data_IF_852291492384
#
_entry.id   IF_852291492384
#
_cell.length_a   1.000
_cell.length_b   1.000
_cell.length_c   1.000
_cell.angle_alpha   90.00
_cell.angle_beta   90.00
_cell.angle_gamma   90.00
#
_symmetry.space_group_name_H-M   'P 1'
#
loop_
_entity.id
_entity.type
_entity.pdbx_description
1 polymer ?
#
# COMPACT_ATOMS: atom_id res chain seq x y z
N UNK A 1 -12.67 -4.27 -24.61
CA UNK A 1 -12.54 -3.32 -24.12
C UNK A 1 -11.19 -2.40 -22.84
N UNK A 2 -10.63 -2.00 -23.37
CA UNK A 2 -9.55 -1.39 -22.78
C UNK A 2 -9.86 0.04 -21.91
N UNK A 3 -10.03 -0.30 -20.67
CA UNK A 3 -9.61 0.94 -19.58
C UNK A 3 -8.58 1.15 -19.61
N UNK A 4 -8.59 2.79 -19.46
CA UNK A 4 -7.49 3.30 -18.84
C UNK A 4 -7.78 4.48 -17.58
N UNK A 5 -6.91 4.80 -16.92
CA UNK A 5 -7.18 5.94 -15.65
C UNK A 5 -7.05 7.03 -16.35
N UNK A 6 -8.55 7.66 -16.48
CA UNK A 6 -8.02 9.13 -17.21
C UNK A 6 -7.79 10.00 -15.74
N UNK A 7 -6.49 10.76 -15.91
CA UNK A 7 -6.23 11.49 -14.49
C UNK A 7 -6.26 12.85 -15.22
N UNK A 8 -6.65 14.16 -14.44
CA UNK A 8 -7.18 15.52 -14.43
C UNK A 8 -5.48 16.15 -14.53
N UNK A 9 -4.56 15.32 -13.62
CA UNK A 9 -3.46 15.69 -13.58
C UNK A 9 -2.43 15.31 -14.10
N UNK A 10 -0.88 15.96 -14.82
CA UNK A 10 0.13 15.31 -15.06
C UNK A 10 0.27 14.36 -14.81
N UNK A 11 0.65 13.96 -13.55
CA UNK A 11 0.89 12.39 -12.85
C UNK A 11 0.55 13.12 -11.71
N UNK A 12 -0.50 11.08 -11.47
CA UNK A 12 -0.96 11.40 -10.03
C UNK A 12 -0.08 10.43 -8.97
N UNK A 13 0.66 11.13 -8.26
CA UNK A 13 1.52 10.62 -7.07
C UNK A 13 1.09 10.15 -5.95
N UNK A 14 -0.50 10.24 -5.66
CA UNK A 14 -1.01 9.38 -4.43
C UNK A 14 -2.48 8.64 -4.71
N UNK A 15 -2.10 7.65 -5.63
CA UNK A 15 -2.97 6.26 -6.44
C UNK A 15 -3.48 5.66 -5.34
N UNK A 16 -3.00 5.12 -4.03
CA UNK A 16 -2.89 4.16 -3.13
C UNK A 16 -3.32 4.88 -1.60
N UNK A 17 -4.56 4.70 -1.05
CA UNK A 17 -4.77 4.65 -0.32
C UNK A 17 -4.43 3.87 1.16
N UNK A 18 -4.33 4.42 2.30
CA UNK A 18 -3.66 3.89 3.67
C UNK A 18 -4.02 2.62 3.82
N UNK A 19 -3.01 1.16 3.87
CA UNK A 19 -4.30 -0.03 4.32
C UNK A 19 -5.09 -0.07 5.84
N UNK A 20 -5.80 -0.62 5.70
CA UNK A 20 -6.35 -0.61 6.93
C UNK A 20 -6.43 -2.36 7.11
N UNK A 21 -5.79 -2.06 8.81
CA UNK A 21 -5.59 -3.35 9.51
C UNK A 21 -6.77 -3.59 10.61
N UNK A 22 -7.65 -4.51 9.84
CA UNK A 22 -9.03 -5.12 10.20
C UNK A 22 -9.01 -6.78 11.35
N UNK A 23 -9.36 -6.46 12.31
CA UNK A 23 -9.81 -7.52 13.55
C UNK A 23 -10.36 -8.47 13.17
N UNK A 24 -10.33 -9.73 14.36
CA UNK A 24 -11.20 -10.84 13.59
C UNK A 24 -12.66 -10.86 14.01
N UNK A 25 -13.21 -11.20 13.02
CA UNK A 25 -15.01 -10.90 12.81
C UNK A 25 -14.99 -9.99 12.02
N UNK A 26 -14.19 -9.03 11.55
CA UNK A 26 -14.48 -8.10 10.26
C UNK A 26 -14.55 -8.69 8.52
N UNK A 27 -15.14 -8.50 7.57
CA UNK A 27 -15.93 -9.08 6.57
C UNK A 27 -14.95 -7.42 5.50
N UNK A 28 -14.14 -8.02 4.76
CA UNK A 28 -14.42 -7.02 3.48
C UNK A 28 -15.44 -7.06 2.80
N UNK A 29 -15.82 -6.12 2.26
CA UNK A 29 -16.66 -5.49 0.39
C UNK A 29 -15.73 -6.03 -0.21
N UNK A 30 -16.55 -6.06 -1.49
CA UNK A 30 -15.86 -6.21 -2.62
C UNK A 30 -15.21 -5.03 -3.43
N UNK A 31 -15.16 -4.19 -2.46
CA UNK A 31 -14.54 -2.68 -2.89
C UNK A 31 -13.26 -2.45 -2.44
N UNK A 32 -12.77 -4.01 -1.29
CA UNK A 32 -11.41 -3.71 -0.40
C UNK A 32 -10.54 -4.94 -0.68
N UNK A 33 -9.42 -4.87 -1.18
CA UNK A 33 -8.66 -6.32 -1.52
C UNK A 33 -8.01 -6.70 0.15
N UNK A 34 -8.39 -8.23 0.31
CA UNK A 34 -7.53 -8.70 1.31
C UNK A 34 -6.01 -8.52 1.08
N UNK A 35 -5.33 -8.08 1.47
CA UNK A 35 -3.72 -8.48 1.12
C UNK A 35 -3.00 -9.05 1.81
N UNK A 36 -3.57 -9.77 2.81
CA UNK A 36 -3.17 -10.68 3.48
C UNK A 36 -3.91 -11.52 5.00
N UNK A 37 -3.10 -12.25 5.68
CA UNK A 37 -3.87 -12.75 7.06
C UNK A 37 -2.94 -12.99 7.34
N UNK A 38 -2.61 -12.46 8.73
CA UNK A 38 -1.69 -12.76 10.01
C UNK A 38 -2.17 -13.40 11.11
N UNK A 39 -1.31 -13.52 12.32
CA UNK A 39 -1.63 -14.40 13.42
C UNK A 39 -1.27 -13.56 14.33
N UNK A 40 -0.70 -12.40 14.03
CA UNK A 40 -0.25 -11.34 15.00
C UNK A 40 -0.55 -9.90 14.22
N UNK A 41 -0.78 -9.21 15.32
CA UNK A 41 -1.51 -7.68 14.93
C UNK A 41 0.34 -7.20 14.72
N UNK A 42 1.27 -7.44 14.91
CA UNK A 42 3.31 -6.92 14.72
C UNK A 42 3.17 -7.16 13.05
N UNK A 43 2.82 -8.31 12.43
CA UNK A 43 2.39 -9.06 11.43
C UNK A 43 2.19 -8.06 10.71
N UNK A 44 0.53 -7.57 10.59
CA UNK A 44 0.06 -6.94 10.41
C UNK A 44 0.56 -5.50 10.31
N UNK A 45 0.99 -5.11 11.29
CA UNK A 45 1.46 -3.45 11.29
C UNK A 45 2.98 -3.27 10.80
N UNK A 46 3.56 -4.42 10.40
CA UNK A 46 4.68 -4.52 9.51
C UNK A 46 4.48 -4.70 8.00
N UNK A 47 3.50 -5.83 7.96
CA UNK A 47 2.87 -5.53 6.49
C UNK A 47 2.15 -4.63 5.59
N UNK A 48 1.50 -3.98 6.73
CA UNK A 48 0.90 -2.25 6.71
C UNK A 48 1.90 -1.31 5.64
N UNK A 49 2.81 -1.34 7.13
CA UNK A 49 3.95 -0.23 6.76
C UNK A 49 4.73 -0.59 5.63
N UNK A 50 4.93 -1.95 4.65
CA UNK A 50 5.76 -2.10 4.18
C UNK A 50 4.58 -2.37 2.78
N UNK A 51 3.54 -2.06 2.66
CA UNK A 51 2.90 -2.04 1.68
C UNK A 51 2.55 -0.17 1.48
N UNK A 52 3.10 0.48 2.92
CA UNK A 52 2.89 1.83 2.37
C UNK A 52 4.35 2.40 1.62
N UNK A 53 5.03 1.52 1.68
CA UNK A 53 6.72 2.13 1.18
C UNK A 53 6.49 3.07 -0.40
N UNK A 54 7.07 3.94 -0.39
CA UNK A 54 6.97 4.72 -2.23
C UNK A 54 7.83 3.41 -2.98
N UNK A 55 8.86 2.33 -2.66
CA UNK A 55 9.35 1.63 -3.32
C UNK A 55 8.03 0.46 -3.70
N UNK A 56 6.78 0.01 -3.08
CA UNK A 56 5.85 -1.06 -2.74
C UNK A 56 5.44 -0.23 -4.01
N UNK A 57 4.71 1.03 -3.75
CA UNK A 57 3.79 1.67 -4.79
C UNK A 57 4.16 1.99 -5.77
N UNK A 58 5.80 2.31 -6.08
CA UNK A 58 5.88 2.67 -7.37
C UNK A 58 6.28 1.27 -8.43
N UNK A 59 6.18 0.17 -7.43
CA UNK A 59 6.21 -1.08 -8.44
C UNK A 59 4.45 -1.39 -8.56
N UNK A 60 3.54 -1.03 -7.65
CA UNK A 60 2.08 -1.10 -7.94
C UNK A 60 2.05 -0.25 -9.32
N UNK A 61 2.68 1.31 -8.96
CA UNK A 61 1.83 2.12 -10.32
C UNK A 61 2.51 1.38 -12.05
N UNK A 62 3.40 0.51 -11.68
CA UNK A 62 3.96 -0.04 -13.16
C UNK A 62 2.64 -0.90 -13.56
N UNK A 63 1.84 -1.74 -12.52
CA UNK A 63 1.10 -1.89 -13.40
C UNK A 63 -0.52 -1.72 -13.75
N UNK A 64 -0.50 -0.63 -12.22
CA UNK A 64 -2.31 0.08 -12.83
C UNK A 64 -2.36 1.13 -14.00
N UNK A 65 -2.64 0.47 -14.88
CA UNK A 65 -3.44 1.22 -15.80
C UNK A 65 -4.50 1.69 -15.65
N UNK A 66 -5.69 1.62 -14.74
CA UNK A 66 -7.00 2.03 -14.39
C UNK A 66 -6.97 2.28 -13.08
N UNK A 67 -8.36 2.63 -12.93
CA UNK A 67 -8.53 3.01 -11.47
C UNK A 67 -8.31 1.73 -10.50
N UNK A 68 -8.90 1.01 -10.99
CA UNK A 68 -9.23 -0.37 -10.18
C UNK A 68 -8.02 -0.57 -9.53
N UNK A 69 -7.79 -1.72 -8.81
CA UNK A 69 -6.51 -2.18 -7.64
C UNK A 69 -6.78 -3.99 -7.53
N UNK A 70 -6.84 -4.18 -8.80
CA UNK A 70 -7.20 -5.80 -8.45
C UNK A 70 -5.56 -6.55 -8.03
N UNK A 71 -5.86 -7.46 -7.54
CA UNK A 71 -4.92 -8.62 -6.80
C UNK A 71 -3.86 -8.82 -7.84
N UNK A 72 -3.78 -8.25 -9.40
CA UNK A 72 -2.57 -8.60 -10.21
C UNK A 72 -1.99 -7.47 -10.02
N UNK A 73 -2.47 -6.09 -10.06
CA UNK A 73 -1.14 -5.15 -10.06
C UNK A 73 -0.13 -5.38 -9.06
N UNK A 74 -0.53 -6.01 -8.10
CA UNK A 74 1.12 -6.45 -6.82
C UNK A 74 1.88 -7.17 -7.04
N UNK A 75 1.42 -7.88 -8.25
CA UNK A 75 2.73 -9.14 -8.54
C UNK A 75 4.17 -8.86 -8.70
N UNK A 76 4.16 -7.18 -9.22
CA UNK A 76 5.76 -7.31 -9.17
C UNK A 76 6.29 -6.91 -7.54
N UNK A 77 5.33 -6.71 -6.70
CA UNK A 77 5.69 -6.48 -5.73
C UNK A 77 6.53 -7.73 -4.64
N UNK A 78 7.64 -7.84 -4.17
CA UNK A 78 8.30 -8.74 -3.36
C UNK A 78 7.81 -9.52 -2.34
N UNK A 79 7.72 -10.74 -1.79
CA UNK A 79 7.36 -11.57 -0.69
C UNK A 79 8.59 -11.51 0.11
N UNK A 80 8.52 -10.80 1.18
CA UNK A 80 9.16 -10.57 1.84
C UNK A 80 8.79 -11.32 3.40
N UNK A 81 9.51 -11.52 4.41
CA UNK A 81 9.59 -11.60 5.37
C UNK A 81 9.04 -10.71 6.35
N UNK A 82 8.20 -10.72 7.47
CA UNK A 82 7.37 -9.52 7.98
C UNK A 82 7.67 -9.94 9.60
N UNK A 83 8.90 -10.63 9.71
CA UNK A 83 10.09 -10.77 11.01
C UNK A 83 10.65 -9.10 11.71
N UNK A 84 10.49 -8.15 10.43
CA UNK A 84 10.99 -6.98 10.85
C UNK A 84 10.26 -5.58 10.04
N UNK A 85 10.27 -4.33 10.58
CA UNK A 85 9.38 -3.39 9.70
C UNK A 85 10.70 -2.98 8.48
N UNK A 86 9.61 -3.26 7.52
CA UNK A 86 10.81 -2.24 6.09
C UNK A 86 10.22 -1.15 5.89
N UNK A 87 11.44 -0.49 5.47
CA UNK A 87 11.60 0.98 4.83
C UNK A 87 11.75 1.36 4.08
N UNK A 88 11.70 2.38 3.13
CA UNK A 88 12.07 2.47 1.67
C UNK A 88 14.13 2.92 1.55
N UNK A 89 14.91 3.03 2.79
CA UNK A 89 16.12 3.28 2.97
C UNK A 89 16.38 1.53 2.90
N UNK A 90 15.65 0.91 3.76
CA UNK A 90 15.66 -0.99 3.67
C UNK A 90 15.69 -1.09 2.52
N UNK A 91 14.70 -1.06 1.71
CA UNK A 91 14.43 -1.41 0.39
C UNK A 91 15.48 -1.18 -0.30
N UNK A 92 15.62 0.44 -1.20
CA UNK A 92 16.40 0.87 -1.49
C UNK A 92 18.02 0.21 -1.31
N UNK A 93 18.47 -0.05 -0.05
CA UNK A 93 19.99 -0.97 -0.13
C UNK A 93 19.94 -2.69 -0.52
N UNK A 94 18.43 -3.17 -0.30
CA UNK A 94 18.41 -4.24 0.10
C UNK A 94 18.50 -4.90 -1.69
N UNK A 95 17.86 -3.87 -2.45
CA UNK A 95 17.81 -3.99 -3.98
C UNK A 95 18.58 -3.63 -4.38
N UNK A 96 19.09 -2.60 -4.40
CA UNK A 96 21.10 -2.05 -4.53
C UNK A 96 20.77 -0.96 -5.42
N UNK A 97 19.52 0.09 -5.62
CA UNK A 97 19.38 1.10 -5.96
C UNK A 97 20.27 2.45 -5.91
N UNK A 98 20.40 2.63 -7.03
CA UNK A 98 21.50 4.27 -7.27
C UNK A 98 20.68 4.95 -6.69
N UNK A 99 21.14 6.26 -6.61
CA UNK A 99 20.22 7.94 -6.22
C UNK A 99 19.48 8.49 -6.96
N UNK A 100 19.70 7.82 -8.54
CA UNK A 100 19.19 8.25 -9.74
C UNK A 100 17.70 7.80 -9.73
N UNK A 101 18.03 6.46 -9.23
CA UNK A 101 16.87 5.57 -9.38
C UNK A 101 15.67 5.75 -8.21
N UNK A 102 16.49 6.21 -7.10
CA UNK A 102 15.89 6.58 -6.08
C UNK A 102 15.41 7.59 -6.34
N UNK A 103 15.82 9.12 -6.64
CA UNK A 103 15.60 10.33 -6.89
C UNK A 103 14.00 10.19 -7.48
N UNK A 104 14.62 9.45 -8.65
CA UNK A 104 12.92 8.76 -9.78
C UNK A 104 12.27 8.46 -9.04
N UNK A 105 12.58 7.38 -8.30
CA UNK A 105 11.07 6.54 -7.29
C UNK A 105 10.25 8.03 -6.52
N UNK A 106 10.99 8.58 -6.33
CA UNK A 106 10.59 9.94 -4.92
C UNK A 106 9.64 10.77 -5.86
N UNK A 107 10.21 10.97 -7.07
CA UNK A 107 9.68 12.23 -8.07
C UNK A 107 8.41 11.64 -8.27
N UNK A 108 8.06 9.73 -8.55
CA UNK A 108 6.50 9.43 -8.91
C UNK A 108 5.84 9.29 -7.76
N UNK A 109 6.36 9.18 -6.56
CA UNK A 109 5.24 9.15 -5.14
C UNK A 109 5.79 9.54 -4.52
N UNK A 110 4.81 10.30 -4.02
CA UNK A 110 5.08 11.16 -3.00
C UNK A 110 4.50 10.27 -1.83
N UNK A 111 5.23 10.95 -0.60
CA UNK A 111 5.35 10.45 0.99
C UNK A 111 3.73 10.52 1.34
N UNK A 112 3.49 9.55 2.47
CA UNK A 112 2.59 9.22 2.80
C UNK A 112 2.24 9.78 4.46
N UNK A 113 1.96 11.08 4.66
CA UNK A 113 1.52 11.80 5.66
C UNK A 113 1.12 11.04 6.83
N UNK A 114 1.77 11.06 8.03
CA UNK A 114 1.50 10.01 9.47
C UNK A 114 0.83 11.07 10.06
N UNK A 115 0.69 12.00 9.91
CA UNK A 115 0.16 13.39 11.01
C UNK A 115 -1.52 12.73 11.05
N UNK A 116 -2.22 11.98 10.60
CA UNK A 116 -3.65 12.18 10.85
C UNK A 116 -4.14 10.34 11.20
N UNK A 117 -3.46 9.54 12.43
CA UNK A 117 -4.06 9.14 12.64
C UNK A 117 -4.57 8.57 14.07
N UNK A 118 -5.95 9.17 14.38
CA UNK A 118 -6.46 9.67 15.52
C UNK A 118 -7.59 9.49 15.64
N UNK A 119 -8.13 8.73 15.09
CA UNK A 119 -9.67 8.39 15.09
C UNK A 119 -10.21 6.95 15.00
N UNK A 120 -10.59 6.25 16.00
CA UNK A 120 -11.16 4.69 15.67
C UNK A 120 -12.23 4.50 15.06
N UNK A 121 -12.52 4.32 14.43
CA UNK A 121 -13.75 3.98 13.83
C UNK A 121 -14.95 3.75 14.81
N UNK A 122 -15.69 4.27 15.01
CA UNK A 122 -16.48 3.55 16.15
C UNK A 122 -17.34 2.17 16.01
N UNK A 123 -17.46 1.28 16.97
CA UNK A 123 -17.62 -0.07 16.61
C UNK A 123 -19.08 0.67 16.80
N UNK A 124 -19.71 0.33 15.62
CA UNK A 124 -21.11 0.03 16.22
C UNK A 124 -22.28 -0.66 16.56
N UNK A 125 -22.08 -0.35 17.91
CA UNK A 125 -23.18 -1.40 19.03
C UNK A 125 -23.77 -1.40 18.37
N UNK A 126 -24.23 -3.12 18.16
CA UNK A 126 -25.86 -3.74 17.61
C UNK A 126 -27.13 -2.70 18.77
N UNK A 127 -27.67 -2.00 18.45
CA UNK A 127 -28.83 -1.51 19.59
C UNK A 127 -30.10 -2.29 18.82
N UNK A 128 -30.98 -3.25 18.92
CA UNK A 128 -32.19 -3.83 18.79
C UNK A 128 -32.94 -3.10 18.30
#
# INVERSE_FOLDING_TARGET
>A
MTAVQGTSAAVETKFLSKPIIAGPGTACTETSLVAGSFDTEEEATNYAAYLRTRFVRFLVSLRKSTQDVPRHVYAFVPDLPLDQAWTDAKLYQRYGLTDDEIAFIESQVSEHDDTLTKEPVPDEADDE
#
